data_IF_906821989588
#
_entry.id   IF_906821989588
#
_cell.length_a   1.000
_cell.length_b   1.000
_cell.length_c   1.000
_cell.angle_alpha   90.00
_cell.angle_beta   90.00
_cell.angle_gamma   90.00
#
_symmetry.space_group_name_H-M   'P 1'
#
loop_
_entity.id
_entity.type
_entity.pdbx_description
1 polymer ?
#
# COMPACT_ATOMS: atom_id res chain seq x y z
N UNK A 1 7.73 1.17 -19.86
CA UNK A 1 6.78 0.49 -18.58
C UNK A 1 6.05 1.29 -18.50
N UNK A 2 4.74 0.85 -18.26
CA UNK A 2 3.50 0.99 -18.06
C UNK A 2 3.60 1.43 -16.72
N UNK A 3 3.78 2.34 -15.98
CA UNK A 3 3.71 2.66 -14.61
C UNK A 3 1.93 3.44 -14.14
N UNK A 4 1.64 2.37 -12.99
CA UNK A 4 0.02 2.83 -12.49
C UNK A 4 0.08 3.45 -11.27
N UNK A 5 -0.57 4.28 -11.67
CA UNK A 5 -0.94 5.46 -10.10
C UNK A 5 -1.75 4.73 -8.89
N UNK A 6 -2.37 3.71 -9.76
CA UNK A 6 -3.34 3.08 -8.44
C UNK A 6 -2.96 2.72 -6.77
N UNK A 7 -1.40 1.88 -7.02
CA UNK A 7 -1.00 1.86 -5.62
C UNK A 7 -1.16 3.08 -5.13
N UNK A 8 -0.66 4.00 -5.48
CA UNK A 8 -0.16 5.22 -4.72
C UNK A 8 -1.36 5.96 -4.16
N UNK A 9 -2.94 6.09 -5.16
CA UNK A 9 -3.56 6.69 -5.02
C UNK A 9 -4.42 5.73 -3.58
N UNK A 10 -4.07 4.69 -3.84
CA UNK A 10 -5.27 3.66 -2.71
C UNK A 10 -4.53 4.15 -1.17
N UNK A 11 -3.00 4.10 -1.34
CA UNK A 11 -2.16 4.32 0.03
C UNK A 11 -2.78 5.57 0.39
N UNK A 12 -2.78 7.11 -0.37
CA UNK A 12 -3.18 7.90 0.03
C UNK A 12 -4.57 8.13 1.15
N UNK A 13 -5.51 6.99 0.16
CA UNK A 13 -6.88 7.10 1.17
C UNK A 13 -6.43 6.09 2.48
N UNK A 14 -5.67 4.80 2.08
CA UNK A 14 -5.22 4.16 3.48
C UNK A 14 -4.56 4.85 4.68
N UNK A 15 -3.68 5.76 4.41
CA UNK A 15 -3.07 6.71 5.27
C UNK A 15 -4.33 7.28 6.03
N UNK A 16 -5.32 8.13 4.75
CA UNK A 16 -6.47 9.27 5.82
C UNK A 16 -7.17 9.04 6.41
N UNK A 17 -7.62 7.35 6.25
CA UNK A 17 -7.86 6.88 6.90
C UNK A 17 -7.84 6.24 8.70
N UNK A 18 -6.09 5.86 8.36
CA UNK A 18 -5.27 5.78 9.58
C UNK A 18 -5.37 6.70 10.44
N UNK A 19 -4.62 8.44 9.89
CA UNK A 19 -4.83 9.24 10.28
C UNK A 19 -6.07 9.83 11.19
N UNK A 20 -7.09 9.05 10.87
CA UNK A 20 -8.77 9.72 11.24
C UNK A 20 -8.51 8.43 12.38
N UNK A 21 -8.69 7.24 12.18
CA UNK A 21 -8.50 6.11 13.18
C UNK A 21 -7.77 6.44 14.40
N UNK A 22 -6.52 7.12 14.24
CA UNK A 22 -5.51 7.63 15.31
C UNK A 22 -5.91 8.81 16.30
N UNK A 23 -6.32 9.55 15.73
CA UNK A 23 -7.20 11.27 16.19
C UNK A 23 -7.78 10.57 17.98
N UNK A 24 -7.26 10.95 18.52
CA UNK A 24 -7.66 11.95 19.88
C UNK A 24 -8.93 11.01 20.37
N UNK A 25 -9.85 11.86 19.65
CA UNK A 25 -11.39 11.47 19.46
C UNK A 25 -12.00 10.60 19.06
N UNK A 26 -11.23 9.97 18.39
CA UNK A 26 -11.54 8.34 17.67
C UNK A 26 -11.21 7.28 17.96
N UNK A 27 -9.91 7.21 18.44
CA UNK A 27 -9.11 6.01 19.25
C UNK A 27 -8.13 6.52 20.01
N UNK A 28 -8.41 6.65 21.08
CA UNK A 28 -7.56 7.64 22.04
C UNK A 28 -6.11 6.70 22.36
N UNK A 29 -4.87 7.24 22.76
CA UNK A 29 -3.49 7.08 22.64
C UNK A 29 -2.48 5.99 21.07
N UNK A 30 -3.13 7.01 20.35
CA UNK A 30 -2.94 6.09 18.68
C UNK A 30 -1.81 7.26 18.32
N UNK A 31 -0.83 7.77 19.11
CA UNK A 31 -0.47 8.92 18.37
C UNK A 31 0.86 8.06 17.56
N UNK A 32 1.28 7.59 17.73
CA UNK A 32 2.60 6.84 16.55
C UNK A 32 1.83 6.22 15.26
N UNK A 33 0.53 5.57 15.39
CA UNK A 33 -0.23 5.62 14.23
C UNK A 33 -0.70 6.65 12.81
N UNK A 34 -0.86 7.79 14.08
CA UNK A 34 -1.02 8.81 13.49
C UNK A 34 0.05 9.23 12.76
N UNK A 35 1.45 9.65 13.56
CA UNK A 35 2.61 10.33 13.17
C UNK A 35 3.18 9.09 11.76
N UNK A 36 3.25 7.90 11.89
CA UNK A 36 3.77 7.08 10.59
C UNK A 36 2.93 7.64 9.95
N UNK A 37 1.36 7.56 9.75
CA UNK A 37 0.74 7.54 8.33
C UNK A 37 0.33 9.11 7.99
N UNK A 38 0.75 10.39 8.66
CA UNK A 38 1.18 11.02 8.49
C UNK A 38 2.36 11.41 7.98
N UNK A 39 3.25 10.84 8.11
CA UNK A 39 5.04 11.57 7.39
C UNK A 39 4.65 9.77 5.92
N UNK A 40 3.51 9.10 5.90
CA UNK A 40 3.18 8.07 4.63
C UNK A 40 2.43 8.83 3.80
N UNK A 41 1.49 9.72 4.01
CA UNK A 41 0.24 10.77 3.32
C UNK A 41 1.24 11.66 2.96
N UNK A 42 2.24 12.38 3.24
CA UNK A 42 3.13 13.37 2.53
C UNK A 42 3.82 12.41 1.77
N UNK A 43 4.63 11.59 1.89
CA UNK A 43 5.94 10.88 1.19
C UNK A 43 4.43 10.47 -0.55
N UNK A 44 2.92 9.63 -0.45
CA UNK A 44 2.48 9.52 -1.39
C UNK A 44 2.08 10.60 -2.06
N UNK A 45 1.62 11.76 -1.35
CA UNK A 45 1.09 12.95 -2.21
C UNK A 45 2.35 13.22 -3.28
N UNK A 46 3.39 13.31 -2.64
CA UNK A 46 4.48 13.78 -3.48
C UNK A 46 4.84 12.59 -4.69
N UNK A 47 4.59 11.50 -4.38
CA UNK A 47 4.69 10.60 -5.57
C UNK A 47 3.20 10.77 -6.38
N UNK A 48 2.10 10.98 -5.84
CA UNK A 48 1.23 11.03 -7.44
C UNK A 48 1.50 12.49 -7.31
N UNK A 49 1.89 13.63 -6.72
CA UNK A 49 2.02 15.07 -7.39
C UNK A 49 3.06 14.92 -8.79
N UNK A 50 4.35 14.19 -8.15
CA UNK A 50 5.14 13.50 -9.57
C UNK A 50 4.68 13.04 -10.81
N UNK A 51 3.84 11.69 -10.11
CA UNK A 51 3.03 11.09 -11.32
C UNK A 51 2.41 12.06 -12.26
N UNK A 52 1.55 13.07 -11.23
CA UNK A 52 0.33 13.59 -12.24
C UNK A 52 1.14 14.38 -13.07
N UNK A 53 2.57 15.13 -12.93
CA UNK A 53 3.01 16.45 -13.69
C UNK A 53 3.27 15.45 -15.42
N UNK A 54 4.23 14.22 -14.86
CA UNK A 54 4.33 13.69 -15.84
C UNK A 54 3.82 12.70 -16.55
N UNK A 55 2.34 12.64 -16.28
CA UNK A 55 1.55 11.91 -16.86
C UNK A 55 0.90 12.26 -18.28
N UNK A 56 -0.04 11.49 -18.85
CA UNK A 56 -0.67 12.33 -19.81
C UNK A 56 -2.32 12.22 -19.48
N UNK A 57 -2.97 13.30 -20.14
CA UNK A 57 -4.14 13.97 -19.62
C UNK A 57 -5.01 12.58 -19.38
N UNK A 58 -5.22 12.02 -19.87
CA UNK A 58 -6.13 10.69 -19.48
C UNK A 58 -5.87 9.98 -18.23
N UNK A 59 -4.18 10.16 -17.90
CA UNK A 59 -4.08 9.09 -16.56
C UNK A 59 -4.03 10.15 -15.32
N UNK A 60 -4.17 11.71 -15.72
CA UNK A 60 -4.41 12.60 -15.06
C UNK A 60 -6.02 12.75 -14.47
N UNK A 61 -6.67 12.86 -15.28
CA UNK A 61 -7.95 12.78 -14.65
C UNK A 61 -8.66 11.54 -14.31
N UNK A 62 -7.89 10.41 -14.49
CA UNK A 62 -8.20 9.26 -13.05
C UNK A 62 -7.27 9.53 -12.25
N UNK A 63 -6.66 10.14 -11.68
CA UNK A 63 -5.93 10.48 -10.51
C UNK A 63 -6.77 11.58 -9.88
N UNK A 64 -7.35 12.09 -10.20
CA UNK A 64 -8.39 13.42 -10.24
C UNK A 64 -9.52 12.92 -10.00
N UNK A 65 -10.37 12.16 -10.54
CA UNK A 65 -11.66 11.29 -9.83
C UNK A 65 -11.26 10.70 -8.96
N UNK A 66 -10.06 9.98 -9.06
CA UNK A 66 -10.11 8.59 -7.78
C UNK A 66 -9.89 9.97 -6.42
N UNK A 67 -9.22 10.73 -6.35
CA UNK A 67 -8.60 11.75 -5.36
C UNK A 67 -9.67 12.42 -5.01
N UNK A 68 -10.72 13.18 -5.67
CA UNK A 68 -12.41 13.69 -5.54
C UNK A 68 -13.18 12.65 -4.79
N UNK A 69 -13.28 11.25 -5.40
CA UNK A 69 -13.72 9.89 -4.76
C UNK A 69 -13.52 9.98 -3.41
N UNK A 70 -12.09 9.67 -2.83
CA UNK A 70 -11.55 9.64 -1.47
C UNK A 70 -11.76 10.63 -0.65
N UNK A 71 -11.60 11.90 -1.63
CA UNK A 71 -11.64 12.78 -0.14
C UNK A 71 -13.36 13.24 -0.16
N UNK A 72 -14.74 12.87 -0.76
CA UNK A 72 -15.77 12.99 -0.75
C UNK A 72 -15.93 11.43 0.48
N UNK A 73 -15.62 10.50 0.21
CA UNK A 73 -15.65 9.05 1.02
C UNK A 73 -14.93 9.45 2.24
N UNK A 74 -14.07 10.12 2.60
CA UNK A 74 -13.16 10.74 4.08
C UNK A 74 -13.94 11.03 4.43
N UNK A 75 -14.45 12.16 4.08
CA UNK A 75 -15.71 13.62 4.22
C UNK A 75 -16.78 12.90 4.96
N UNK A 76 -17.51 12.08 4.21
CA UNK A 76 -18.76 11.00 5.04
C UNK A 76 -18.37 10.20 5.99
N UNK A 77 -17.15 9.60 5.86
CA UNK A 77 -16.71 8.44 7.08
C UNK A 77 -16.71 9.34 8.77
N UNK A 78 -15.99 10.67 8.31
CA UNK A 78 -15.54 11.88 9.43
C UNK A 78 -16.88 12.37 9.50
N UNK A 79 -17.77 12.78 9.28
CA UNK A 79 -19.38 13.24 9.30
C UNK A 79 -20.11 12.31 10.09
N UNK A 80 -20.76 10.94 9.07
CA UNK A 80 -20.88 9.95 10.46
C UNK A 80 -20.13 9.39 11.67
N UNK A 81 -19.04 9.24 11.42
CA UNK A 81 -18.15 9.03 12.83
C UNK A 81 -18.68 9.97 14.20
N UNK A 82 -18.67 11.57 13.61
CA UNK A 82 -18.27 12.36 14.67
C UNK A 82 -20.41 12.75 14.97
N UNK A 83 -20.97 12.32 14.39
CA UNK A 83 -22.20 13.10 14.53
C UNK A 83 -23.24 11.91 14.82
N UNK A 84 -23.18 10.86 14.38
CA UNK A 84 -23.89 9.83 14.92
C UNK A 84 -23.45 9.32 15.80
N UNK A 85 -21.80 9.02 16.21
CA UNK A 85 -21.33 8.01 17.11
C UNK A 85 -20.83 9.11 18.28
N UNK A 86 -21.22 9.00 19.21
CA UNK A 86 -21.00 9.89 20.57
C UNK A 86 -19.95 9.36 21.30
N UNK A 87 -19.63 7.80 21.48
CA UNK A 87 -18.67 7.11 21.77
C UNK A 87 -17.22 7.02 21.24
N UNK A 88 -16.17 7.08 22.14
CA UNK A 88 -14.76 6.44 21.11
C UNK A 88 -14.72 5.05 20.77
N UNK A 89 -15.57 3.80 21.78
CA UNK A 89 -15.52 2.44 21.40
C UNK A 89 -16.45 2.50 19.95
N UNK A 90 -17.24 3.01 19.74
CA UNK A 90 -17.86 3.20 18.26
C UNK A 90 -17.54 3.83 17.34
N UNK A 91 -16.93 4.94 17.64
CA UNK A 91 -15.86 5.12 16.73
C UNK A 91 -14.99 4.86 16.13
N UNK A 92 -14.08 4.05 17.28
CA UNK A 92 -12.84 3.50 16.86
C UNK A 92 -13.32 1.83 16.11
N UNK A 93 -14.75 1.54 16.25
CA UNK A 93 -14.65 0.35 15.65
C UNK A 93 -15.32 0.29 14.39
N UNK A 94 -16.03 1.51 13.75
CA UNK A 94 -16.69 1.99 12.66
C UNK A 94 -14.98 2.06 11.72
N UNK A 95 -14.35 3.20 12.33
CA UNK A 95 -13.16 3.66 11.63
C UNK A 95 -12.13 2.55 11.37
N UNK A 96 -11.95 1.75 12.44
CA UNK A 96 -10.93 0.63 12.79
C UNK A 96 -11.60 -0.52 11.72
N UNK A 97 -13.17 -0.80 11.09
CA UNK A 97 -12.94 -1.85 10.28
C UNK A 97 -13.14 -1.61 8.85
N UNK A 98 -13.26 -0.09 8.77
CA UNK A 98 -12.72 0.25 7.62
C UNK A 98 -11.61 0.20 6.91
N UNK A 99 -10.20 0.73 7.97
CA UNK A 99 -9.07 0.77 7.86
C UNK A 99 -8.41 -0.73 7.85
N UNK A 100 -8.77 -1.61 8.96
CA UNK A 100 -8.66 -3.36 8.32
C UNK A 100 -9.34 -3.08 6.89
N UNK A 101 -10.51 -2.98 6.64
CA UNK A 101 -10.56 -3.91 4.96
C UNK A 101 -9.59 -3.39 3.65
N UNK A 102 -9.64 -1.84 4.23
CA UNK A 102 -8.28 -1.31 2.90
C UNK A 102 -7.23 -1.99 3.50
N UNK A 103 -6.43 -2.28 4.03
CA UNK A 103 -5.73 -2.83 4.52
C UNK A 103 -5.08 -4.63 3.66
N UNK A 104 -6.10 -4.93 3.91
CA UNK A 104 -6.32 -6.38 3.23
C UNK A 104 -6.47 -6.31 2.00
N UNK A 105 -7.08 -5.05 1.22
CA UNK A 105 -7.08 -4.92 0.00
C UNK A 105 -5.74 -5.12 -0.46
N UNK A 106 -5.08 -3.84 0.00
CA UNK A 106 -4.27 -3.61 -0.75
C UNK A 106 -2.64 -4.85 -0.22
N UNK A 107 -2.75 -5.84 -0.09
CA UNK A 107 -2.19 -7.48 0.30
C UNK A 107 -2.33 -7.63 -0.99
N UNK A 108 -3.10 -7.33 -1.51
CA UNK A 108 -3.29 -7.88 -3.10
C UNK A 108 -2.05 -7.31 -3.93
N UNK A 109 -1.37 -6.56 -3.63
CA UNK A 109 0.22 -6.06 -4.45
C UNK A 109 1.17 -7.27 -4.04
N UNK A 110 1.53 -7.29 -2.55
CA UNK A 110 2.20 -8.28 -2.73
C UNK A 110 1.82 -10.09 -3.06
N UNK A 111 0.58 -10.07 -3.13
CA UNK A 111 0.14 -11.40 -3.26
C UNK A 111 0.51 -11.40 -5.07
N UNK A 112 -0.09 -10.82 -5.86
CA UNK A 112 0.13 -10.36 -7.36
C UNK A 112 1.76 -10.44 -7.08
N UNK A 113 2.90 -9.84 -6.62
CA UNK A 113 4.30 -10.23 -6.58
C UNK A 113 4.48 -11.57 -6.78
N UNK A 114 4.28 -12.33 -5.51
CA UNK A 114 4.10 -13.27 -5.13
C UNK A 114 3.93 -14.77 -6.04
N UNK A 115 2.70 -14.51 -6.76
CA UNK A 115 2.19 -15.38 -8.02
C UNK A 115 3.56 -14.69 -9.23
N UNK A 116 3.53 -14.01 -9.21
CA UNK A 116 4.55 -13.29 -10.49
C UNK A 116 5.95 -14.37 -10.19
N UNK A 117 6.16 -14.40 -8.90
CA UNK A 117 7.64 -15.23 -8.16
C UNK A 117 7.34 -16.76 -8.77
N UNK A 118 6.02 -17.30 -8.21
CA UNK A 118 6.05 -18.76 -8.63
C UNK A 118 5.84 -19.24 -9.87
N UNK A 119 5.30 -18.46 -10.96
CA UNK A 119 5.12 -18.23 -12.09
C UNK A 119 6.13 -18.38 -12.89
N UNK A 120 7.12 -17.40 -12.56
CA UNK A 120 8.51 -16.68 -13.61
C UNK A 120 9.77 -17.50 -12.70
N UNK A 121 9.43 -18.48 -11.06
CA UNK A 121 10.36 -18.76 -11.14
C UNK A 121 11.50 -18.13 -10.75
N UNK A 122 11.27 -16.91 -10.36
CA UNK A 122 12.46 -15.85 -10.67
C UNK A 122 11.93 -14.39 -9.71
N UNK A 123 12.79 -14.34 -8.57
CA UNK A 123 12.70 -12.76 -7.46
C UNK A 123 13.07 -11.70 -8.29
N UNK A 124 13.63 -11.19 -9.36
CA UNK A 124 14.06 -10.00 -9.82
C UNK A 124 13.13 -9.16 -9.52
N UNK A 125 11.67 -8.74 -9.54
CA UNK A 125 10.87 -7.89 -9.40
C UNK A 125 10.65 -7.93 -7.44
N UNK A 126 11.36 -9.12 -6.91
CA UNK A 126 11.18 -8.56 -5.32
C UNK A 126 12.29 -8.91 -4.58
N UNK A 127 12.48 -7.81 -4.46
CA UNK A 127 14.40 -7.15 -3.49
C UNK A 127 13.77 -7.96 -2.41
N UNK A 128 14.88 -8.42 -1.70
CA UNK A 128 14.99 -9.10 -0.13
C UNK A 128 14.86 -7.85 0.91
N UNK A 129 15.59 -7.02 0.90
CA UNK A 129 15.42 -6.28 1.69
C UNK A 129 14.06 -5.32 1.80
N UNK A 130 13.40 -5.04 0.86
CA UNK A 130 11.71 -4.66 0.90
C UNK A 130 10.96 -5.89 1.71
N UNK A 131 11.06 -7.35 1.15
CA UNK A 131 10.61 -8.10 1.57
C UNK A 131 10.63 -8.17 3.54
N UNK A 132 12.11 -8.11 3.92
CA UNK A 132 12.49 -8.36 5.45
C UNK A 132 11.80 -6.86 5.99
N UNK A 133 11.94 -6.01 5.51
CA UNK A 133 11.34 -4.12 6.00
C UNK A 133 10.17 -4.54 6.53
N UNK A 134 9.38 -5.22 5.31
CA UNK A 134 7.81 -5.46 5.53
C UNK A 134 7.59 -6.30 6.34
N UNK A 135 8.36 -7.71 6.73
CA UNK A 135 8.27 -8.57 7.83
C UNK A 135 8.42 -8.12 8.97
N UNK A 136 9.52 -7.58 9.44
CA UNK A 136 9.79 -6.90 10.56
C UNK A 136 8.99 -5.65 11.15
N UNK A 137 8.75 -4.65 10.22
CA UNK A 137 7.64 -3.95 10.20
C UNK A 137 5.89 -4.23 10.54
N UNK A 138 5.60 -5.48 10.04
CA UNK A 138 4.26 -6.29 10.36
C UNK A 138 4.65 -6.94 11.94
N UNK A 139 5.89 -7.29 12.31
CA UNK A 139 6.10 -7.94 13.35
C UNK A 139 6.15 -6.51 14.50
N UNK A 140 6.79 -6.01 14.68
CA UNK A 140 6.95 -4.34 14.89
C UNK A 140 5.39 -3.66 15.36
N UNK A 141 4.68 -4.11 14.13
CA UNK A 141 3.21 -3.28 14.63
C UNK A 141 2.34 -4.07 15.15
N UNK A 142 2.59 -5.66 14.71
CA UNK A 142 1.98 -6.90 15.79
C UNK A 142 1.98 -7.03 16.83
N UNK A 143 3.35 -6.40 17.51
CA UNK A 143 4.08 -6.37 18.82
C UNK A 143 3.29 -5.06 19.38
N UNK A 144 3.42 -4.04 18.93
CA UNK A 144 2.94 -2.86 19.38
C UNK A 144 1.03 -2.91 19.75
N UNK A 145 0.43 -3.49 18.80
CA UNK A 145 -1.04 -3.79 18.77
C UNK A 145 -1.31 -4.19 20.00
N UNK A 146 -0.38 -5.54 20.16
CA UNK A 146 -1.34 -6.78 20.91
C UNK A 146 -0.70 -6.53 22.09
N UNK A 147 0.23 -5.53 22.70
CA UNK A 147 0.45 -4.56 24.20
C UNK A 147 -0.51 -3.82 24.15
N UNK A 148 -1.50 -3.10 23.08
CA UNK A 148 -2.15 -1.90 23.56
C UNK A 148 -3.97 -2.76 23.57
N UNK A 149 -3.66 -4.02 22.95
CA UNK A 149 -4.90 -5.18 22.98
C UNK A 149 -6.12 -4.36 21.59
N UNK A 150 -5.05 -3.78 20.77
CA UNK A 150 -5.71 -3.08 20.11
C UNK A 150 -6.07 -3.93 18.88
N UNK A 151 -6.88 -4.81 18.49
CA UNK A 151 -7.73 -6.08 17.51
C UNK A 151 -7.58 -5.11 15.76
N UNK A 152 -7.87 -4.03 15.67
CA UNK A 152 -7.86 -2.95 14.63
C UNK A 152 -6.36 -2.87 13.54
N UNK A 153 -5.66 -3.08 14.64
CA UNK A 153 -4.05 -3.08 14.45
C UNK A 153 -3.58 -4.31 13.95
N UNK A 154 -4.16 -5.11 15.21
CA UNK A 154 -3.34 -6.59 15.02
C UNK A 154 -3.25 -7.31 14.11
N UNK A 155 -4.92 -7.32 13.43
CA UNK A 155 -5.65 -8.40 12.28
C UNK A 155 -4.80 -8.02 11.09
N UNK A 156 -4.62 -7.08 10.66
CA UNK A 156 -3.26 -6.56 9.04
C UNK A 156 -2.08 -6.38 9.79
N UNK A 157 -1.44 -5.99 10.75
CA UNK A 157 -0.08 -6.79 10.61
C UNK A 157 0.43 -7.83 10.72
N UNK A 158 -0.72 -8.66 11.65
CA UNK A 158 -0.93 -10.35 11.47
C UNK A 158 -0.58 -10.75 10.22
N UNK A 159 -1.58 -10.08 9.08
CA UNK A 159 -1.82 -10.99 7.61
C UNK A 159 -0.63 -10.38 7.03
N UNK A 160 0.05 -9.20 7.62
CA UNK A 160 1.14 -8.35 6.98
C UNK A 160 2.51 -9.19 7.12
N UNK A 161 2.85 -9.37 8.64
CA UNK A 161 3.78 -9.95 9.34
C UNK A 161 3.71 -11.53 8.50
N UNK A 162 2.74 -12.27 8.53
CA UNK A 162 2.67 -13.58 7.77
C UNK A 162 3.23 -13.24 6.29
N UNK A 163 2.73 -12.40 5.18
CA UNK A 163 2.65 -11.80 3.87
C UNK A 163 3.79 -12.02 3.55
N UNK A 164 4.61 -11.02 4.66
CA UNK A 164 6.32 -10.71 4.60
C UNK A 164 7.21 -12.09 4.68
N UNK A 165 6.68 -13.14 5.60
CA UNK A 165 7.68 -14.37 5.69
C UNK A 165 7.18 -15.10 4.35
N UNK A 166 6.20 -15.46 3.90
CA UNK A 166 5.99 -16.07 2.77
C UNK A 166 7.06 -15.41 1.82
N UNK A 167 6.86 -14.51 1.57
CA UNK A 167 7.82 -13.11 0.41
C UNK A 167 9.29 -13.76 0.84
N UNK A 168 10.21 -13.99 2.38
CA UNK A 168 11.24 -14.78 2.48
C UNK A 168 11.89 -15.68 1.94
N UNK A 169 10.22 -16.60 1.92
CA UNK A 169 10.57 -17.61 2.26
C UNK A 169 10.83 -17.95 -0.03
N UNK A 170 9.99 -17.38 0.05
CA UNK A 170 9.72 -17.70 -1.66
C UNK A 170 11.10 -17.20 -2.72
N UNK A 171 11.85 -15.89 -2.01
CA UNK A 171 13.06 -15.28 -1.77
C UNK A 171 13.90 -16.62 -1.77
N UNK A 172 14.04 -16.96 -0.68
CA UNK A 172 15.11 -18.07 -0.71
C UNK A 172 15.11 -19.25 -1.16
N UNK A 173 13.91 -19.70 -1.70
CA UNK A 173 13.54 -20.86 -2.62
C UNK A 173 14.10 -20.63 -3.52
N UNK A 174 13.46 -19.51 -4.51
CA UNK A 174 13.99 -19.09 -6.09
C UNK A 174 14.91 -18.00 -6.42
N UNK A 175 15.73 -17.52 -5.59
CA UNK A 175 17.05 -16.83 -6.05
C UNK A 175 18.34 -17.81 -6.45
N UNK A 176 18.40 -18.57 -6.09
CA UNK A 176 19.34 -19.73 -7.35
C UNK A 176 18.60 -20.25 -8.95
N UNK A 177 17.53 -20.01 -8.64
CA UNK A 177 16.82 -20.08 -9.94
C UNK A 177 16.61 -19.18 -10.86
N UNK A 178 16.41 -17.53 -10.13
CA UNK A 178 16.86 -16.59 -10.82
C UNK A 178 18.13 -16.57 -12.05
N UNK A 179 17.46 -16.12 -13.21
CA UNK A 179 18.40 -16.02 -13.80
C UNK A 179 18.75 -14.49 -14.36
N UNK A 180 20.00 -13.56 -13.44
CA UNK A 180 19.98 -11.88 -13.33
C UNK A 180 20.43 -12.23 -14.81
N UNK A 181 20.68 -12.55 -15.71
CA UNK A 181 21.44 -11.85 -17.40
C UNK A 181 20.21 -11.54 -17.89
N UNK A 182 19.09 -12.01 -17.93
CA UNK A 182 18.10 -11.30 -18.75
C UNK A 182 17.82 -10.42 -18.88
N UNK A 183 18.53 -8.93 -18.70
CA UNK A 183 18.09 -7.53 -18.79
C UNK A 183 18.19 -7.09 -19.83
N UNK A 184 18.52 -7.66 -20.99
CA UNK A 184 19.39 -7.22 -22.27
C UNK A 184 18.43 -7.33 -23.66
N UNK A 185 17.17 -8.20 -23.27
CA UNK A 185 16.28 -7.97 -24.72
C UNK A 185 15.39 -7.70 -25.33
N UNK A 186 15.17 -6.45 -24.44
CA UNK A 186 13.62 -6.34 -24.45
C UNK A 186 13.35 -4.51 -24.61
N UNK A 187 14.36 -3.67 -25.12
CA UNK A 187 14.41 -2.67 -25.58
C UNK A 187 15.03 -2.39 -26.64
N UNK A 188 15.41 -3.22 -27.51
CA UNK A 188 15.54 -3.49 -29.19
C UNK A 188 14.19 -3.52 -30.28
N UNK A 189 13.56 -2.34 -29.68
CA UNK A 189 12.44 -2.59 -30.55
C UNK A 189 13.15 -2.14 -32.09
N UNK A 190 13.03 -2.54 -32.70
CA UNK A 190 13.43 -2.23 -34.37
C UNK A 190 12.78 -1.13 -35.33
N UNK A 191 14.05 -0.21 -35.65
CA UNK A 191 13.39 1.10 -36.60
C UNK A 191 13.33 0.45 -37.73
N UNK A 192 11.94 0.46 -38.64
CA UNK A 192 11.90 0.21 -39.72
C UNK A 192 12.84 0.54 -40.56
N UNK A 193 13.56 0.08 -41.45
CA UNK A 193 14.77 0.17 -42.07
C UNK A 193 14.17 1.33 -43.23
N UNK A 194 14.36 2.50 -43.08
CA UNK A 194 14.21 3.31 -44.06
C UNK A 194 14.87 2.99 -45.63
N UNK A 195 13.91 2.39 -46.58
CA UNK A 195 14.36 2.30 -48.08
C UNK A 195 13.47 3.39 -48.51
N UNK A 196 14.88 4.58 -49.31
CA UNK A 196 14.48 4.90 -50.33
C UNK A 196 14.74 4.65 -51.16
N UNK A 197 14.63 4.85 -52.81
CA UNK A 197 15.27 4.93 -54.11
C UNK A 197 15.44 6.53 -54.13
#
# INVERSE_FOLDING_TARGET
>A
MQFRPDPYVATVLNCAVWIFYGMPFVHPDSLLVITINGIGLVIELIYVSIFFIYSEWPKRRRIIIALIIEVIFVAIVIFVTLTFLHDTKSRSMLVGILAVIFNILMYTSPLTVMHRVISTKSVKYMPFFLSLANFANGCIWFAYAFLKFDIYILVPNCLGALSGAIQLILYATYYRSTNWDDDGKSSEIELPGNTTP
#
